data_IF_479895346550
#
_entry.id   IF_479895346550
#
_cell.length_a   1.000
_cell.length_b   1.000
_cell.length_c   1.000
_cell.angle_alpha   90.00
_cell.angle_beta   90.00
_cell.angle_gamma   90.00
#
_symmetry.space_group_name_H-M   'P 1'
#
loop_
_entity.id
_entity.type
_entity.pdbx_description
1 polymer ?
#
# COMPACT_ATOMS: atom_id res chain seq x y z
N UNK A 1 -16.87 8.76 17.36
CA UNK A 1 -15.17 8.38 17.28
C UNK A 1 -14.83 8.44 15.76
N UNK A 2 -15.52 7.79 14.92
CA UNK A 2 -15.52 7.27 13.47
C UNK A 2 -15.59 8.13 12.41
N UNK A 3 -15.54 9.12 12.91
CA UNK A 3 -15.33 10.73 11.86
C UNK A 3 -14.03 11.15 12.52
N UNK A 4 -13.24 11.16 13.35
CA UNK A 4 -11.82 11.35 14.14
C UNK A 4 -10.81 9.76 12.68
N UNK A 5 -11.51 8.28 12.93
CA UNK A 5 -10.59 7.17 13.15
C UNK A 5 -10.69 7.35 11.38
N UNK A 6 -11.48 7.91 10.41
CA UNK A 6 -11.42 7.77 9.36
C UNK A 6 -10.32 8.49 8.78
N UNK A 7 -9.08 9.42 9.03
CA UNK A 7 -8.26 10.46 9.60
C UNK A 7 -6.85 9.78 10.15
N UNK A 8 -7.27 9.70 11.52
CA UNK A 8 -6.33 9.23 12.51
C UNK A 8 -6.45 7.91 12.98
N UNK A 9 -6.76 6.82 11.92
CA UNK A 9 -6.78 5.08 12.17
C UNK A 9 -6.19 4.85 10.72
N UNK A 10 -4.80 4.87 10.76
CA UNK A 10 -3.90 4.31 9.64
C UNK A 10 -3.71 3.09 9.81
N UNK A 11 -4.49 2.38 8.59
CA UNK A 11 -3.80 0.82 9.03
C UNK A 11 -4.42 0.01 7.55
N UNK A 12 -4.39 -1.32 7.37
CA UNK A 12 -4.40 -2.00 6.20
C UNK A 12 -6.16 -1.87 6.15
N UNK A 13 -7.02 -0.87 5.51
CA UNK A 13 -8.46 -0.48 4.93
C UNK A 13 -9.15 -1.50 4.31
N UNK A 14 -9.84 -2.60 4.62
CA UNK A 14 -10.78 -3.24 3.81
C UNK A 14 -12.29 -2.70 3.84
N UNK A 15 -12.92 -2.51 2.58
CA UNK A 15 -13.61 -2.28 2.39
C UNK A 15 -14.75 -3.08 2.08
N UNK A 16 -16.07 -3.16 2.95
CA UNK A 16 -17.40 -3.94 2.54
C UNK A 16 -17.83 -4.09 1.27
N UNK A 17 -18.15 -5.54 0.70
CA UNK A 17 -18.43 -5.69 -0.24
C UNK A 17 -19.09 -4.31 -0.66
N UNK A 18 -19.26 -3.88 -2.10
CA UNK A 18 -20.01 -2.84 -2.81
C UNK A 18 -19.53 -1.51 -2.23
N UNK A 19 -18.94 -1.58 -1.15
CA UNK A 19 -18.89 -0.18 -0.57
C UNK A 19 -17.53 0.37 -1.23
N UNK A 20 -17.65 1.84 -1.03
CA UNK A 20 -16.44 2.86 -1.71
C UNK A 20 -15.48 3.76 -0.42
N UNK A 21 -14.74 4.13 -0.54
CA UNK A 21 -14.41 5.41 0.29
C UNK A 21 -14.85 6.29 0.20
N UNK A 22 -15.81 6.51 -0.52
CA UNK A 22 -16.82 7.87 -0.63
C UNK A 22 -17.80 7.59 0.22
N UNK A 23 -18.57 6.34 0.42
CA UNK A 23 -19.67 5.77 1.43
C UNK A 23 -20.09 6.29 2.78
N UNK A 24 -18.70 6.54 3.27
CA UNK A 24 -18.84 7.31 4.76
C UNK A 24 -18.82 8.56 4.64
N UNK A 25 -19.97 8.52 5.64
CA UNK A 25 -20.57 9.93 5.43
C UNK A 25 -20.50 10.47 7.53
N UNK A 26 -20.32 11.67 7.78
CA UNK A 26 -20.45 12.03 8.82
C UNK A 26 -21.57 11.81 9.78
N UNK A 27 -21.43 11.02 11.04
CA UNK A 27 -22.70 10.14 12.18
C UNK A 27 -22.74 8.77 11.62
N UNK A 28 -22.15 8.15 10.30
CA UNK A 28 -22.29 7.05 10.22
C UNK A 28 -20.94 6.06 11.55
N UNK A 29 -20.78 4.93 11.80
CA UNK A 29 -20.42 3.65 11.85
C UNK A 29 -19.39 3.67 10.79
N UNK A 30 -18.11 3.73 11.17
CA UNK A 30 -16.59 3.34 10.47
C UNK A 30 -17.24 1.98 9.47
N UNK A 31 -17.62 1.16 10.54
CA UNK A 31 -17.55 -0.32 10.52
C UNK A 31 -18.49 -0.57 9.18
N UNK A 32 -19.60 0.06 9.29
CA UNK A 32 -20.69 -0.10 8.08
C UNK A 32 -20.37 0.20 6.43
N UNK A 33 -18.65 0.55 6.33
CA UNK A 33 -17.78 1.14 5.32
C UNK A 33 -17.11 0.22 5.17
N UNK A 34 -15.69 0.22 5.79
CA UNK A 34 -14.42 -0.96 5.94
C UNK A 34 -14.42 -1.14 7.46
N UNK A 35 -13.40 -2.22 7.13
CA UNK A 35 -13.04 -2.71 8.85
C UNK A 35 -10.89 -1.82 8.55
N UNK A 36 -10.91 -1.71 9.63
CA UNK A 36 -9.02 -1.23 9.72
C UNK A 36 -8.39 -2.17 10.78
N UNK A 37 -7.50 -3.01 9.84
CA UNK A 37 -6.85 -3.76 10.19
C UNK A 37 -4.89 -3.23 11.19
N UNK A 38 -5.30 -3.59 11.90
CA UNK A 38 -3.53 -2.76 12.68
C UNK A 38 -2.74 -4.61 12.98
N UNK A 39 -1.17 -4.51 13.04
CA UNK A 39 -0.74 -5.14 13.55
C UNK A 39 -0.56 -5.44 15.25
N UNK A 40 -0.96 -6.60 15.18
CA UNK A 40 -1.06 -6.87 17.17
C UNK A 40 0.12 -7.36 17.34
N UNK A 41 1.04 -7.10 18.78
CA UNK A 41 2.21 -7.36 19.37
C UNK A 41 1.85 -7.92 20.82
N UNK A 42 2.59 -8.53 21.19
CA UNK A 42 2.39 -9.37 22.56
C UNK A 42 4.18 -9.02 22.35
N UNK A 43 4.44 -7.89 24.01
CA UNK A 43 4.92 -7.21 24.84
C UNK A 43 5.95 -5.56 23.32
N UNK A 44 6.14 -5.24 24.12
CA UNK A 44 6.83 -3.80 23.45
C UNK A 44 6.09 -2.45 22.86
N UNK A 45 4.82 -2.27 23.76
CA UNK A 45 3.44 -1.52 23.36
C UNK A 45 3.96 -0.19 23.36
N UNK A 46 4.96 0.28 23.61
CA UNK A 46 5.20 1.72 23.97
C UNK A 46 5.28 2.60 22.76
N UNK A 47 5.87 2.23 21.74
CA UNK A 47 5.79 2.85 20.22
C UNK A 47 4.49 2.35 19.43
N UNK A 48 3.64 3.58 19.21
CA UNK A 48 2.81 3.40 18.45
C UNK A 48 3.11 3.36 16.92
N UNK A 49 2.03 3.86 16.06
CA UNK A 49 2.12 4.25 15.09
C UNK A 49 1.63 5.44 15.41
N UNK A 50 2.05 6.92 14.27
CA UNK A 50 1.96 8.59 14.85
C UNK A 50 -0.10 8.46 14.79
N UNK A 51 -0.40 8.23 13.27
CA UNK A 51 -1.79 8.48 13.11
C UNK A 51 -2.05 7.13 13.63
N UNK A 52 -2.20 6.91 14.84
CA UNK A 52 -3.36 5.47 15.39
C UNK A 52 -3.37 5.84 16.48
N UNK A 53 -3.83 7.57 16.80
CA UNK A 53 -3.94 8.06 18.30
C UNK A 53 -5.73 7.43 18.34
N UNK A 54 -6.52 7.09 17.57
CA UNK A 54 -7.84 6.45 18.05
C UNK A 54 -7.76 5.18 18.53
N UNK A 55 -6.64 4.69 17.43
CA UNK A 55 -6.53 2.82 18.57
C UNK A 55 -5.98 3.24 19.98
N UNK A 56 -4.83 3.84 20.07
CA UNK A 56 -4.69 3.96 21.24
C UNK A 56 -5.67 4.30 22.46
N UNK A 57 -6.30 5.47 21.79
CA UNK A 57 -7.59 5.89 22.81
C UNK A 57 -8.61 4.67 23.06
N UNK A 58 -8.60 3.54 21.98
CA UNK A 58 -9.81 2.52 22.17
C UNK A 58 -8.84 1.34 22.97
N UNK A 59 -7.94 1.32 23.43
CA UNK A 59 -7.09 0.52 24.04
C UNK A 59 -6.89 1.00 25.58
N UNK A 60 -7.46 2.44 26.02
CA UNK A 60 -7.48 2.70 26.97
C UNK A 60 -8.66 2.12 27.95
N UNK A 61 -8.61 1.93 29.54
CA UNK A 61 -9.80 1.84 30.53
C UNK A 61 -10.57 2.84 30.53
N UNK A 62 -10.22 3.95 30.23
CA UNK A 62 -11.36 5.19 30.41
C UNK A 62 -12.33 5.00 29.42
N UNK A 63 -11.85 4.73 27.77
CA UNK A 63 -12.53 4.23 26.41
C UNK A 63 -13.66 2.90 26.94
N UNK A 64 -12.90 1.81 27.25
CA UNK A 64 -13.40 1.13 27.95
C UNK A 64 -14.60 0.85 28.56
N UNK A 65 -13.77 1.12 29.79
CA UNK A 65 -15.10 1.45 30.79
C UNK A 65 -16.60 2.79 30.47
N UNK A 66 -16.36 3.77 29.23
CA UNK A 66 -17.35 4.42 28.95
C UNK A 66 -18.41 4.18 27.98
N UNK A 67 -18.12 2.90 27.56
CA UNK A 67 -19.12 2.13 26.85
C UNK A 67 -19.27 3.60 25.15
N UNK A 68 -18.50 3.55 24.78
CA UNK A 68 -18.38 4.83 23.55
C UNK A 68 -18.68 6.13 23.87
N UNK A 69 -18.88 6.81 24.90
CA UNK A 69 -19.04 7.86 25.14
C UNK A 69 -18.00 8.56 25.21
N UNK A 70 -16.78 7.95 25.68
CA UNK A 70 -15.50 8.71 25.88
C UNK A 70 -14.92 9.02 24.88
N UNK A 71 -14.69 10.33 23.80
CA UNK A 71 -14.40 9.96 22.45
C UNK A 71 -13.57 11.48 22.67
N UNK A 72 -12.51 11.88 21.24
CA UNK A 72 -11.85 12.91 21.26
C UNK A 72 -12.23 14.24 21.32
N UNK A 73 -13.30 14.53 21.44
CA UNK A 73 -14.03 15.62 22.11
C UNK A 73 -14.30 15.86 23.54
N UNK A 74 -14.18 14.62 24.17
CA UNK A 74 -13.99 14.82 25.62
C UNK A 74 -12.82 15.18 26.22
N UNK A 75 -12.06 15.69 25.54
CA UNK A 75 -10.41 16.37 25.34
C UNK A 75 -10.26 17.55 24.62
N UNK A 76 -10.89 17.06 23.16
CA UNK A 76 -10.44 18.36 22.25
C UNK A 76 -11.85 19.37 21.56
N UNK A 77 -11.44 20.61 21.69
CA UNK A 77 -12.95 20.98 20.47
C UNK A 77 -12.14 21.65 20.08
N UNK A 78 -12.39 20.78 18.36
CA UNK A 78 -12.02 21.00 17.18
C UNK A 78 -12.28 22.58 16.35
N UNK A 79 -13.16 23.53 17.27
CA UNK A 79 -12.49 24.91 17.58
C UNK A 79 -11.25 25.85 17.71
N UNK A 80 -10.93 24.79 18.59
CA UNK A 80 -9.68 25.62 19.51
C UNK A 80 -8.39 25.28 19.35
N UNK A 81 -7.38 25.47 18.66
CA UNK A 81 -6.02 24.84 18.62
C UNK A 81 -5.45 23.98 20.74
N UNK A 82 -5.23 22.82 20.42
CA UNK A 82 -4.30 22.74 21.29
C UNK A 82 -3.00 23.09 22.54
N UNK A 83 -2.83 24.01 21.64
CA UNK A 83 -1.55 25.32 22.10
C UNK A 83 -2.37 26.07 23.17
N UNK A 84 -3.68 26.61 22.95
CA UNK A 84 -3.87 27.26 24.06
C UNK A 84 -4.81 26.83 24.65
N UNK A 85 -5.20 25.39 25.06
CA UNK A 85 -5.82 24.51 25.94
C UNK A 85 -4.72 24.41 27.24
N UNK A 86 -5.47 25.00 28.12
CA UNK A 86 -4.46 24.98 29.74
C UNK A 86 -4.89 23.39 30.17
N UNK A 87 -3.94 23.22 30.48
CA UNK A 87 -3.76 21.77 31.38
C UNK A 87 -4.62 21.64 32.32
N UNK A 88 -5.04 22.68 32.98
CA UNK A 88 -6.03 22.25 34.12
C UNK A 88 -7.66 21.76 33.57
N UNK A 89 -8.00 22.12 31.92
CA UNK A 89 -9.10 21.52 31.63
C UNK A 89 -8.83 20.09 31.02
N UNK A 90 -7.72 19.75 30.64
CA UNK A 90 -7.63 18.24 30.88
C UNK A 90 -7.64 17.27 31.87
N UNK A 91 -7.28 18.09 32.80
CA UNK A 91 -7.16 17.59 34.28
C UNK A 91 -8.79 17.29 34.98
N UNK A 92 -9.32 18.39 34.60
CA UNK A 92 -10.85 18.20 34.50
C UNK A 92 -11.56 17.19 34.53
N UNK A 93 -11.39 16.94 33.03
CA UNK A 93 -12.14 15.64 32.90
C UNK A 93 -11.54 14.32 33.20
N UNK A 94 -10.54 14.44 33.77
CA UNK A 94 -10.26 12.89 34.84
C UNK A 94 -10.99 13.51 36.13
N UNK A 95 -11.00 14.30 36.81
CA UNK A 95 -12.05 14.61 37.95
C UNK A 95 -13.37 14.26 37.80
N UNK A 96 -14.35 14.62 36.34
CA UNK A 96 -15.66 13.94 36.39
C UNK A 96 -15.64 13.06 36.57
N UNK A 97 -14.61 12.07 36.61
CA UNK A 97 -15.01 10.59 36.36
C UNK A 97 -14.31 10.27 38.17
N UNK A 98 -12.99 10.41 37.97
CA UNK A 98 -12.14 10.23 39.63
C UNK A 98 -12.31 11.14 40.53
N UNK A 99 -13.30 11.10 41.59
CA UNK A 99 -13.64 11.77 42.34
C UNK A 99 -12.65 11.73 43.65
N UNK A 100 -11.93 13.10 44.25
CA UNK A 100 -11.49 12.78 45.35
C UNK A 100 -11.86 12.13 46.61
N UNK A 101 -12.35 11.74 46.83
CA UNK A 101 -13.19 11.24 47.35
C UNK A 101 -12.85 9.22 47.80
N UNK A 102 -12.62 9.00 46.15
CA UNK A 102 -12.49 7.82 46.22
C UNK A 102 -10.75 7.61 46.21
N UNK A 103 -10.12 6.63 47.21
CA UNK A 103 -8.54 6.78 46.80
C UNK A 103 -8.22 6.16 45.40
N UNK A 104 -7.89 7.20 44.54
CA UNK A 104 -8.28 6.68 42.91
C UNK A 104 -6.51 6.94 42.77
N UNK A 105 -5.71 7.41 43.31
CA UNK A 105 -4.21 7.84 43.35
C UNK A 105 -3.13 6.68 44.09
N UNK A 106 -2.72 5.78 43.63
CA UNK A 106 -1.89 4.72 44.25
C UNK A 106 -0.54 5.20 44.59
N UNK A 107 -0.16 6.36 43.75
CA UNK A 107 1.09 7.14 44.44
C UNK A 107 0.99 7.67 45.46
N UNK A 108 2.35 8.09 46.58
CA UNK A 108 2.42 8.56 47.66
C UNK A 108 2.15 10.59 47.49
N UNK A 109 1.40 10.48 49.04
CA UNK A 109 1.45 12.31 49.18
C UNK A 109 2.26 12.76 48.45
N UNK A 110 3.71 12.80 48.71
CA UNK A 110 5.24 13.48 48.28
C UNK A 110 5.54 13.70 46.65
N UNK A 111 5.19 12.42 46.10
CA UNK A 111 4.69 11.85 44.86
C UNK A 111 3.56 13.08 43.57
N UNK A 112 2.84 13.24 44.46
CA UNK A 112 1.69 13.62 44.16
C UNK A 112 1.89 15.51 43.91
N UNK A 113 2.41 15.85 45.24
CA UNK A 113 2.84 17.19 45.54
C UNK A 113 3.84 17.91 44.30
N UNK A 114 4.54 16.98 44.06
CA UNK A 114 5.69 17.44 42.99
C UNK A 114 4.88 17.73 41.89
N UNK A 115 3.96 16.77 41.30
CA UNK A 115 3.01 16.82 39.92
C UNK A 115 2.21 17.14 40.16
N UNK A 116 2.07 18.57 41.37
CA UNK A 116 1.33 19.01 41.93
C UNK A 116 -0.48 18.74 41.22
N UNK A 117 -0.45 17.30 42.09
CA UNK A 117 -1.86 16.88 41.47
C UNK A 117 -2.51 16.77 40.34
N UNK A 118 -1.19 16.78 39.00
CA UNK A 118 -1.35 16.64 37.84
C UNK A 118 -1.87 15.30 37.28
N UNK A 119 -2.81 15.23 36.69
CA UNK A 119 -3.50 13.48 36.27
C UNK A 119 -2.08 13.65 34.96
N UNK A 120 -2.25 14.42 33.79
CA UNK A 120 -1.90 14.50 32.59
C UNK A 120 -0.31 14.82 32.59
N UNK A 121 0.42 15.50 34.05
CA UNK A 121 1.69 15.42 33.72
C UNK A 121 2.27 13.93 33.51
N UNK A 122 1.16 13.04 34.44
CA UNK A 122 2.31 11.68 34.85
C UNK A 122 1.52 10.56 34.01
N UNK A 123 0.21 10.41 33.66
CA UNK A 123 -0.70 9.69 32.89
C UNK A 123 -0.46 9.98 31.26
N UNK A 124 -0.59 11.06 30.59
CA UNK A 124 0.13 11.29 29.28
C UNK A 124 0.86 11.72 29.17
N UNK A 125 2.35 10.68 29.56
CA UNK A 125 3.39 11.47 28.89
C UNK A 125 3.71 11.64 27.44
N UNK A 126 4.68 11.78 26.85
CA UNK A 126 5.17 11.95 25.35
C UNK A 126 6.02 10.77 25.43
N UNK A 127 5.09 10.24 24.34
CA UNK A 127 6.39 8.72 23.16
C UNK A 127 6.46 9.25 21.92
N UNK A 128 7.41 8.55 21.64
CA UNK A 128 7.54 8.00 20.27
C UNK A 128 6.67 7.83 19.35
N UNK A 129 6.59 8.19 17.52
CA UNK A 129 6.30 6.53 17.18
C UNK A 129 7.11 5.87 16.31
N UNK A 130 6.60 5.06 15.99
CA UNK A 130 7.14 3.62 15.38
C UNK A 130 7.67 4.05 14.06
N UNK A 131 6.93 4.85 13.47
CA UNK A 131 6.87 5.36 11.55
C UNK A 131 7.63 6.34 11.44
N UNK A 132 7.59 7.49 12.64
CA UNK A 132 8.19 8.46 12.06
C UNK A 132 9.39 8.64 13.14
N UNK A 133 10.72 8.84 12.61
CA UNK A 133 11.78 9.27 13.53
C UNK A 133 11.46 10.63 14.00
N UNK A 134 12.15 11.04 15.74
CA UNK A 134 11.62 12.28 16.03
C UNK A 134 10.79 13.08 16.09
N UNK A 135 9.42 12.35 16.21
CA UNK A 135 8.28 12.91 16.46
C UNK A 135 8.04 12.32 17.77
N UNK A 136 7.38 13.05 19.00
CA UNK A 136 7.07 13.20 19.94
C UNK A 136 5.22 13.26 20.35
N UNK A 137 4.64 12.30 20.81
CA UNK A 137 3.46 12.85 21.15
C UNK A 137 2.75 12.57 22.07
N UNK A 138 1.05 12.70 22.61
CA UNK A 138 0.62 12.37 24.43
C UNK A 138 0.25 10.94 23.52
N UNK A 139 0.38 9.93 24.48
CA UNK A 139 -0.15 8.07 24.67
C UNK A 139 -1.81 8.61 24.90
N UNK A 140 -2.31 8.30 23.71
CA UNK A 140 -3.76 8.37 23.98
C UNK A 140 -4.64 7.43 24.78
N UNK A 141 -3.67 6.18 25.77
CA UNK A 141 -4.05 4.93 25.74
C UNK A 141 -3.92 5.66 27.27
N UNK A 142 -3.66 6.45 27.93
CA UNK A 142 -3.91 6.92 28.93
C UNK A 142 -3.48 5.99 30.63
N UNK A 143 -2.53 5.38 30.03
CA UNK A 143 -1.74 3.94 31.23
C UNK A 143 -0.95 4.84 32.16
N UNK A 144 -0.79 4.29 33.29
CA UNK A 144 0.33 4.37 34.24
C UNK A 144 1.43 3.48 33.24
N UNK A 145 2.60 4.64 32.89
CA UNK A 145 3.74 3.77 32.23
C UNK A 145 4.61 3.06 32.57
N UNK A 146 5.23 2.73 31.91
CA UNK A 146 5.57 1.00 32.33
C UNK A 146 7.10 1.22 32.91
N UNK A 147 7.90 0.53 33.68
CA UNK A 147 9.15 0.54 34.43
C UNK A 147 9.88 0.03 32.57
N UNK A 148 10.87 0.37 32.93
CA UNK A 148 12.34 0.68 32.08
C UNK A 148 12.91 -1.14 32.02
N UNK A 149 12.34 -1.75 33.12
CA UNK A 149 12.20 -3.38 32.98
C UNK A 149 11.13 -3.97 32.06
N UNK A 150 9.90 -3.38 32.14
CA UNK A 150 8.38 -3.67 31.96
C UNK A 150 8.54 -3.79 30.17
N UNK A 151 9.58 -2.42 29.77
CA UNK A 151 9.27 -2.53 28.64
C UNK A 151 10.94 -3.27 27.71
N UNK A 152 11.74 -4.12 28.49
CA UNK A 152 12.33 -4.98 27.92
C UNK A 152 11.84 -6.06 26.81
N UNK A 153 10.60 -6.38 27.61
CA UNK A 153 9.82 -7.73 26.31
C UNK A 153 10.14 -7.91 25.21
N UNK A 154 10.58 -9.17 24.49
CA UNK A 154 10.84 -8.89 23.16
C UNK A 154 8.71 -9.19 22.62
N UNK A 155 9.08 -7.98 21.87
CA UNK A 155 7.82 -7.27 20.63
C UNK A 155 7.75 -9.13 19.78
N UNK A 156 6.51 -9.75 20.04
CA UNK A 156 5.87 -11.35 19.16
C UNK A 156 5.15 -10.62 18.51
N UNK A 157 5.48 -10.71 17.09
CA UNK A 157 4.11 -10.41 15.99
C UNK A 157 2.85 -11.56 16.73
N UNK A 158 1.62 -11.01 16.52
CA UNK A 158 0.74 -12.12 16.60
C UNK A 158 -0.42 -12.14 15.71
N UNK A 159 -0.26 -11.04 14.96
CA UNK A 159 -1.54 -11.36 13.68
C UNK A 159 -2.04 -10.11 13.84
N UNK A 160 -2.75 -9.21 12.92
CA UNK A 160 -3.68 -8.50 12.10
C UNK A 160 -5.00 -8.49 13.29
N UNK A 161 -5.24 -7.55 13.63
CA UNK A 161 -6.56 -7.35 14.34
C UNK A 161 -7.41 -5.94 13.85
N UNK A 162 -8.29 -6.26 13.46
CA UNK A 162 -9.80 -5.24 13.20
C UNK A 162 -9.93 -4.39 14.45
N UNK A 163 -9.20 -3.17 14.36
CA UNK A 163 -9.59 -2.36 15.81
C UNK A 163 -11.15 -1.58 15.57
N UNK A 164 -11.49 -1.33 14.59
CA UNK A 164 -12.92 -0.60 14.73
C UNK A 164 -13.93 -2.02 14.87
N UNK A 165 -13.80 -3.03 14.35
CA UNK A 165 -14.73 -4.28 14.04
C UNK A 165 -14.03 -5.62 14.91
N UNK A 166 -15.23 -5.99 15.71
CA UNK A 166 -14.47 -7.22 16.57
C UNK A 166 -14.80 -8.55 15.96
N UNK A 167 -16.25 -8.43 15.25
CA UNK A 167 -16.60 -9.52 14.68
C UNK A 167 -16.20 -9.59 13.15
N UNK A 168 -15.20 -9.55 12.65
CA UNK A 168 -14.49 -9.69 11.32
C UNK A 168 -14.65 -11.28 10.88
N UNK A 169 -15.44 -11.14 9.31
CA UNK A 169 -15.48 -12.87 8.98
C UNK A 169 -14.01 -13.16 8.15
N UNK A 170 -14.05 -14.52 8.17
CA UNK A 170 -12.99 -14.28 7.14
C UNK A 170 -12.52 -14.14 6.32
N UNK A 171 -13.14 -13.82 4.89
CA UNK A 171 -12.59 -13.31 3.71
C UNK A 171 -12.37 -11.69 4.19
N UNK A 172 -12.40 -11.35 5.14
CA UNK A 172 -12.32 -9.52 5.27
C UNK A 172 -11.14 -9.65 6.36
N UNK A 173 -10.63 -10.57 6.81
CA UNK A 173 -9.49 -11.03 7.55
C UNK A 173 -8.26 -10.98 6.69
N UNK A 174 -9.09 -12.33 5.62
CA UNK A 174 -7.75 -12.88 4.45
C UNK A 174 -7.39 -11.52 3.63
N UNK A 175 -8.40 -10.62 3.43
CA UNK A 175 -7.84 -9.72 2.19
C UNK A 175 -7.48 -8.34 3.28
N UNK A 176 -7.73 -8.29 4.54
CA UNK A 176 -6.82 -7.59 5.42
C UNK A 176 -5.13 -8.23 5.42
N UNK A 177 -4.55 -9.39 5.77
CA UNK A 177 -3.27 -9.34 5.81
C UNK A 177 -2.97 -9.98 3.88
N UNK A 178 -4.00 -10.03 2.70
CA UNK A 178 -3.31 -9.41 1.30
C UNK A 178 -2.98 -8.32 1.16
N UNK A 179 -3.16 -7.37 1.94
CA UNK A 179 -3.33 -5.79 1.56
C UNK A 179 -2.00 -5.51 2.49
N UNK A 180 -1.90 -6.23 3.63
CA UNK A 180 -0.92 -5.41 4.38
C UNK A 180 0.69 -6.00 3.93
N UNK A 181 0.50 -7.19 3.22
CA UNK A 181 1.58 -7.92 2.35
C UNK A 181 2.24 -6.72 1.46
N UNK A 182 1.06 -6.40 0.87
CA UNK A 182 1.13 -5.82 -0.75
C UNK A 182 1.55 -3.80 -0.42
N UNK A 183 1.13 -3.92 0.88
CA UNK A 183 0.75 -1.86 0.88
C UNK A 183 2.70 -1.70 1.84
N UNK A 184 2.78 -2.52 2.76
CA UNK A 184 3.51 -2.16 3.91
C UNK A 184 4.84 -3.21 3.62
N UNK A 185 4.65 -4.41 4.26
CA UNK A 185 5.79 -5.62 4.27
C UNK A 185 5.36 -6.82 3.51
N UNK A 186 6.21 -7.42 2.37
CA UNK A 186 6.09 -8.40 1.72
C UNK A 186 6.55 -9.62 2.55
N UNK A 187 6.22 -9.45 4.03
CA UNK A 187 6.64 -10.92 4.59
C UNK A 187 5.66 -11.95 4.69
N UNK A 188 5.99 -13.13 4.33
CA UNK A 188 5.52 -14.58 3.82
C UNK A 188 4.87 -15.50 4.89
N UNK A 189 4.94 -14.65 6.25
CA UNK A 189 3.97 -14.84 7.41
C UNK A 189 2.30 -14.12 7.36
N UNK A 190 2.29 -13.20 6.66
CA UNK A 190 0.92 -12.57 6.38
C UNK A 190 0.34 -13.34 5.09
N UNK A 191 1.01 -14.01 3.86
CA UNK A 191 0.24 -15.12 3.11
C UNK A 191 -0.13 -16.40 3.49
N UNK A 192 1.05 -16.58 4.44
CA UNK A 192 0.22 -18.02 5.16
C UNK A 192 -0.86 -18.00 6.23
N UNK A 193 -1.32 -16.61 7.00
CA UNK A 193 -2.22 -16.20 7.39
C UNK A 193 -3.67 -16.19 6.54
N UNK A 194 -3.30 -15.45 5.42
CA UNK A 194 -4.52 -15.00 4.42
C UNK A 194 -4.70 -16.15 3.55
N UNK A 195 -3.76 -17.36 3.53
CA UNK A 195 -4.08 -18.32 2.93
C UNK A 195 -5.16 -19.25 4.06
N UNK A 196 -4.99 -19.07 5.15
CA UNK A 196 -5.78 -19.72 6.33
C UNK A 196 -7.05 -19.32 6.47
N UNK A 197 -7.25 -17.91 6.35
CA UNK A 197 -8.40 -17.53 6.32
C UNK A 197 -9.48 -17.31 5.22
N UNK A 198 -8.54 -17.52 4.32
CA UNK A 198 -9.02 -17.65 2.73
C UNK A 198 -9.65 -19.51 2.59
N UNK A 199 -9.31 -20.27 3.51
CA UNK A 199 -9.94 -21.76 3.40
C UNK A 199 -10.50 -22.33 2.08
N UNK A 200 -9.05 -22.34 1.36
CA UNK A 200 -9.33 -22.17 -0.40
C UNK A 200 -10.02 -23.86 -0.70
N UNK A 201 -9.59 -24.78 0.04
CA UNK A 201 -10.51 -26.00 -0.15
C UNK A 201 -11.93 -26.29 -0.15
N UNK A 202 -12.38 -24.98 1.21
CA UNK A 202 -13.67 -25.23 0.83
C UNK A 202 -14.23 -23.59 0.05
N UNK A 203 -13.63 -22.60 0.02
CA UNK A 203 -14.06 -21.63 -0.74
C UNK A 203 -13.76 -21.20 -2.01
N UNK A 204 -13.21 -22.26 -2.89
CA UNK A 204 -12.44 -22.00 -4.26
C UNK A 204 -13.98 -22.09 -5.09
N UNK A 205 -14.76 -22.43 -5.02
CA UNK A 205 -16.20 -22.47 -5.63
C UNK A 205 -16.91 -20.86 -5.47
N UNK A 206 -16.91 -20.80 -4.39
CA UNK A 206 -17.66 -18.92 -3.75
C UNK A 206 -17.67 -17.93 -4.58
N UNK A 207 -18.01 -17.55 -5.30
CA UNK A 207 -17.63 -16.32 -5.90
C UNK A 207 -17.05 -15.03 -5.41
N UNK A 208 -17.88 -15.07 -4.02
CA UNK A 208 -17.08 -13.68 -2.87
C UNK A 208 -15.81 -13.64 -2.69
N UNK A 209 -14.83 -15.33 -2.95
CA UNK A 209 -13.79 -15.21 -2.34
C UNK A 209 -12.98 -15.32 -3.65
N UNK A 210 -13.12 -15.25 -4.91
CA UNK A 210 -12.30 -15.50 -6.11
C UNK A 210 -11.28 -14.49 -6.48
N UNK A 211 -11.84 -13.27 -6.54
CA UNK A 211 -10.57 -12.26 -6.60
C UNK A 211 -9.42 -12.01 -5.13
N UNK A 212 -9.73 -12.68 -4.21
CA UNK A 212 -9.00 -12.56 -2.79
C UNK A 212 -7.98 -13.82 -3.42
N UNK A 213 -8.63 -14.95 -3.53
CA UNK A 213 -8.17 -16.46 -4.28
C UNK A 213 -6.98 -15.65 -5.37
N UNK A 214 -7.34 -15.00 -6.21
CA UNK A 214 -6.34 -14.88 -7.38
C UNK A 214 -5.23 -13.74 -6.79
N UNK A 215 -5.37 -13.05 -5.94
CA UNK A 215 -4.22 -11.43 -5.70
C UNK A 215 -3.63 -12.92 -4.29
N UNK A 216 -4.16 -13.61 -3.99
CA UNK A 216 -3.00 -14.85 -2.54
C UNK A 216 -2.38 -15.08 -3.61
N UNK A 217 -2.39 -16.30 -4.92
CA UNK A 217 -1.66 -16.60 -5.66
C UNK A 217 -1.02 -15.88 -6.72
N UNK A 218 -1.20 -14.84 -7.03
CA UNK A 218 -0.10 -13.28 -7.70
C UNK A 218 0.81 -13.25 -6.80
N UNK A 219 0.01 -12.82 -5.60
CA UNK A 219 1.25 -12.14 -4.29
C UNK A 219 2.15 -13.67 -4.10
N UNK A 220 1.76 -14.37 -3.91
CA UNK A 220 3.03 -15.79 -3.72
C UNK A 220 3.40 -16.11 -5.15
N UNK A 221 3.18 -15.78 -6.18
CA UNK A 221 4.31 -15.82 -7.42
C UNK A 221 4.13 -17.30 -8.17
N UNK A 222 3.11 -17.97 -7.07
CA UNK A 222 2.28 -19.17 -7.70
C UNK A 222 1.24 -18.77 -8.73
N UNK A 223 2.08 -18.47 -10.30
CA UNK A 223 1.29 -18.77 -11.54
C UNK A 223 0.65 -19.69 -12.03
N UNK A 224 1.52 -21.02 -11.56
CA UNK A 224 0.92 -22.51 -12.11
C UNK A 224 -0.56 -22.46 -11.70
N UNK A 225 -0.84 -22.61 -10.16
CA UNK A 225 -1.64 -22.57 -9.66
C UNK A 225 -2.73 -21.62 -9.94
N UNK A 226 -2.35 -20.60 -10.17
CA UNK A 226 -2.96 -19.17 -10.49
C UNK A 226 -4.20 -19.60 -11.80
N UNK A 227 -3.47 -20.13 -12.56
CA UNK A 227 -3.89 -20.40 -14.41
C UNK A 227 -4.75 -21.56 -13.99
N UNK A 228 -3.96 -22.66 -12.90
CA UNK A 228 -5.16 -23.71 -13.05
C UNK A 228 -6.37 -23.49 -12.62
N UNK A 229 -6.53 -22.85 -11.21
CA UNK A 229 -7.53 -21.98 -10.91
C UNK A 229 -8.56 -21.60 -11.69
N UNK A 230 -7.75 -20.46 -12.55
CA UNK A 230 -9.14 -19.76 -13.64
C UNK A 230 -9.03 -20.72 -14.74
N UNK A 231 -8.53 -22.06 -15.00
CA UNK A 231 -8.97 -22.67 -16.24
C UNK A 231 -9.84 -23.73 -15.94
N UNK A 232 -10.04 -24.19 -14.54
CA UNK A 232 -10.72 -25.19 -13.61
C UNK A 232 -12.22 -25.27 -14.00
N UNK A 233 -12.29 -23.22 -13.43
CA UNK A 233 -13.88 -22.37 -13.92
C UNK A 233 -14.11 -22.28 -15.00
N UNK A 234 -13.15 -22.05 -16.28
CA UNK A 234 -13.56 -22.03 -17.47
C UNK A 234 -13.08 -20.80 -17.71
N UNK A 235 -12.42 -19.95 -18.49
CA UNK A 235 -12.13 -18.81 -18.96
C UNK A 235 -12.90 -17.68 -19.56
N UNK A 236 -13.95 -18.81 -20.41
CA UNK A 236 -15.34 -17.70 -20.72
C UNK A 236 -16.17 -17.49 -19.25
N UNK A 237 -16.31 -18.48 -18.66
CA UNK A 237 -17.01 -17.85 -17.57
C UNK A 237 -16.25 -17.17 -16.30
N UNK A 238 -15.12 -17.11 -16.22
CA UNK A 238 -14.10 -16.29 -15.26
C UNK A 238 -14.36 -14.68 -15.70
N UNK A 239 -14.48 -14.62 -17.38
CA UNK A 239 -14.29 -13.24 -17.60
C UNK A 239 -15.67 -12.62 -18.34
N UNK A 240 -16.64 -13.37 -17.75
CA UNK A 240 -18.08 -12.64 -18.32
C UNK A 240 -19.11 -12.89 -16.57
N UNK A 241 -18.78 -13.60 -16.06
CA UNK A 241 -19.46 -14.09 -14.37
C UNK A 241 -18.70 -13.59 -13.99
N UNK A 242 -17.73 -13.54 -13.43
CA UNK A 242 -16.59 -13.14 -12.28
C UNK A 242 -15.83 -12.35 -12.41
N UNK A 243 -15.19 -11.25 -13.71
CA UNK A 243 -14.58 -10.28 -13.90
C UNK A 243 -15.35 -9.53 -14.78
N UNK A 244 -17.06 -9.21 -14.26
CA UNK A 244 -17.39 -8.37 -15.28
C UNK A 244 -18.01 -6.73 -14.59
N UNK A 245 -17.92 -6.52 -13.47
CA UNK A 245 -17.88 -5.25 -12.61
C UNK A 245 -17.40 -4.51 -12.66
N UNK A 246 -17.86 -3.44 -12.84
CA UNK A 246 -17.13 -2.40 -12.61
C UNK A 246 -17.55 -1.14 -11.02
N UNK A 247 -16.14 -1.22 -10.28
CA UNK A 247 -16.82 -0.31 -9.43
C UNK A 247 -15.53 0.61 -8.92
N UNK A 248 -15.70 1.22 -7.93
CA UNK A 248 -14.34 2.29 -7.42
C UNK A 248 -13.28 1.70 -7.04
N UNK A 249 -13.12 0.13 -6.26
CA UNK A 249 -12.57 0.10 -6.00
C UNK A 249 -11.19 -1.20 -6.79
N UNK A 250 -12.21 -1.39 -8.14
CA UNK A 250 -11.32 -2.10 -9.56
C UNK A 250 -11.32 -3.32 -9.50
N UNK A 251 -12.25 -3.95 -8.35
CA UNK A 251 -11.47 -5.51 -7.57
C UNK A 251 -11.31 -6.52 -9.21
N UNK A 252 -12.15 -6.68 -9.82
CA UNK A 252 -12.26 -7.40 -11.23
C UNK A 252 -11.26 -7.05 -11.95
N UNK A 253 -11.02 -5.51 -12.27
CA UNK A 253 -9.66 -5.34 -13.11
C UNK A 253 -8.81 -5.88 -12.79
N UNK A 254 -8.25 -5.94 -11.37
CA UNK A 254 -7.46 -5.74 -11.04
C UNK A 254 -7.02 -7.74 -10.74
N UNK A 255 -8.28 -8.11 -10.91
CA UNK A 255 -7.95 -10.00 -10.73
C UNK A 255 -7.93 -10.05 -12.25
N UNK A 256 -8.43 -9.51 -12.65
CA UNK A 256 -8.56 -9.43 -14.34
C UNK A 256 -6.57 -9.19 -14.32
N UNK A 257 -5.62 -8.32 -13.88
CA UNK A 257 -4.69 -8.11 -14.42
C UNK A 257 -4.14 -8.62 -14.29
N UNK A 258 -3.98 -9.60 -12.59
CA UNK A 258 -3.10 -10.26 -12.23
C UNK A 258 -3.22 -11.51 -12.95
N UNK A 259 -4.18 -12.18 -13.32
CA UNK A 259 -4.79 -13.24 -14.42
C UNK A 259 -3.76 -13.24 -15.33
N UNK A 260 -3.49 -12.38 -16.01
CA UNK A 260 -2.75 -11.61 -17.48
C UNK A 260 -1.33 -11.47 -17.00
N UNK A 261 -0.95 -11.13 -15.90
CA UNK A 261 0.27 -11.24 -15.61
C UNK A 261 0.69 -12.63 -15.41
N UNK A 262 -0.06 -13.57 -15.32
CA UNK A 262 0.62 -14.97 -14.92
C UNK A 262 0.22 -15.31 -16.40
N UNK A 263 -0.64 -15.59 -17.22
CA UNK A 263 -0.40 -16.22 -18.39
C UNK A 263 0.74 -15.23 -19.06
N UNK A 264 1.07 -14.29 -19.40
CA UNK A 264 2.25 -13.44 -19.59
C UNK A 264 3.59 -14.45 -19.11
N UNK A 265 3.46 -14.23 -17.87
CA UNK A 265 4.55 -14.97 -17.22
C UNK A 265 4.88 -16.57 -17.92
N UNK A 266 3.51 -17.11 -18.03
CA UNK A 266 3.72 -18.47 -18.59
C UNK A 266 3.48 -18.38 -20.54
N UNK A 267 4.22 -17.56 -21.04
CA UNK A 267 4.33 -16.93 -22.25
C UNK A 267 2.95 -17.62 -23.10
N UNK A 268 2.21 -17.61 -22.93
CA UNK A 268 0.82 -17.85 -22.99
C UNK A 268 0.16 -16.42 -23.66
N UNK A 269 0.49 -15.59 -24.76
CA UNK A 269 0.38 -13.84 -25.29
C UNK A 269 -1.33 -14.04 -25.09
N UNK A 270 -2.09 -14.90 -25.46
CA UNK A 270 -3.30 -14.83 -26.01
C UNK A 270 -4.15 -14.94 -25.16
N UNK A 271 -3.64 -15.64 -23.83
CA UNK A 271 -4.81 -15.73 -22.90
C UNK A 271 -4.50 -14.39 -22.11
N UNK A 272 -2.99 -13.71 -21.81
CA UNK A 272 -2.54 -12.47 -21.77
C UNK A 272 -3.36 -11.03 -21.69
N UNK A 273 -3.44 -11.34 -23.26
CA UNK A 273 -4.75 -10.41 -23.95
C UNK A 273 -5.96 -10.24 -23.55
N UNK A 274 -6.85 -11.71 -23.53
CA UNK A 274 -8.12 -11.72 -22.98
C UNK A 274 -7.98 -10.65 -21.76
N UNK A 275 -6.94 -11.52 -20.62
CA UNK A 275 -7.39 -10.72 -19.30
C UNK A 275 -7.06 -9.15 -19.59
N UNK A 276 -5.41 -8.73 -19.95
CA UNK A 276 -5.72 -7.21 -20.18
C UNK A 276 -6.49 -6.42 -20.49
N UNK A 277 -7.12 -6.85 -21.65
CA UNK A 277 -8.08 -6.38 -22.47
C UNK A 277 -9.60 -5.77 -21.46
N UNK A 278 -9.78 -6.99 -20.65
CA UNK A 278 -10.51 -7.11 -19.82
C UNK A 278 -10.65 -6.13 -18.63
N UNK A 279 -9.28 -5.93 -18.44
CA UNK A 279 -8.75 -5.24 -17.20
C UNK A 279 -8.82 -3.70 -18.02
N UNK A 280 -8.76 -3.41 -18.82
CA UNK A 280 -8.83 -1.93 -19.55
C UNK A 280 -9.69 -1.45 -19.71
N UNK A 281 -11.30 -2.81 -19.78
CA UNK A 281 -12.11 -2.18 -20.27
C UNK A 281 -13.19 -1.67 -18.78
N UNK A 282 -12.50 -2.72 -17.87
CA UNK A 282 -13.02 -2.65 -16.61
C UNK A 282 -12.78 -0.69 -15.66
N UNK A 283 -11.47 -0.96 -15.99
CA UNK A 283 -10.87 0.21 -15.37
C UNK A 283 -10.17 1.04 -16.49
N UNK A 284 -10.77 1.63 -17.44
CA UNK A 284 -10.10 2.70 -18.14
C UNK A 284 -9.05 3.63 -18.07
N UNK A 285 -8.88 4.07 -17.07
CA UNK A 285 -8.34 4.82 -16.76
C UNK A 285 -6.85 4.95 -15.28
N UNK A 286 -7.30 3.26 -15.12
CA UNK A 286 -6.02 2.63 -14.31
C UNK A 286 -4.97 2.84 -15.52
N UNK A 287 -3.99 3.59 -15.93
CA UNK A 287 -2.85 3.75 -16.70
C UNK A 287 -1.79 2.82 -16.64
N UNK A 288 -1.61 2.09 -15.12
CA UNK A 288 -0.57 1.03 -15.11
C UNK A 288 -1.15 -0.03 -16.01
N UNK A 289 -2.40 -0.16 -15.89
CA UNK A 289 -3.27 -1.67 -16.57
C UNK A 289 -2.78 -1.02 -18.36
N UNK A 290 -3.15 -0.02 -18.84
CA UNK A 290 -3.00 0.31 -20.25
C UNK A 290 -1.70 0.15 -20.58
N UNK A 291 -0.60 0.94 -19.86
CA UNK A 291 0.56 0.33 -20.06
C UNK A 291 1.04 -0.89 -19.99
N UNK A 292 0.56 -1.96 -19.41
CA UNK A 292 1.02 -3.25 -19.55
C UNK A 292 0.40 -3.95 -20.66
N UNK A 293 -1.14 -3.35 -20.95
CA UNK A 293 -1.54 -3.67 -22.06
C UNK A 293 -0.99 -3.51 -23.47
N UNK A 294 -0.45 -1.88 -23.53
CA UNK A 294 0.30 -1.60 -24.69
C UNK A 294 1.55 -2.71 -24.42
N UNK A 295 1.95 -2.86 -23.52
CA UNK A 295 3.63 -3.46 -23.29
C UNK A 295 3.45 -5.31 -24.14
N UNK A 296 2.49 -5.83 -23.51
CA UNK A 296 1.78 -6.84 -24.08
C UNK A 296 1.49 -7.02 -26.27
N UNK A 297 1.20 -5.80 -26.31
CA UNK A 297 0.89 -5.52 -27.33
C UNK A 297 1.79 -5.62 -28.76
N UNK A 298 3.53 -4.66 -27.98
CA UNK A 298 4.44 -4.58 -28.49
C UNK A 298 4.91 -5.70 -28.26
N UNK A 299 5.25 -6.75 -27.68
CA UNK A 299 5.54 -8.27 -27.75
C UNK A 299 5.09 -8.93 -29.00
N UNK A 300 3.24 -8.64 -28.95
CA UNK A 300 2.61 -8.92 -29.93
C UNK A 300 2.84 -9.08 -31.04
N UNK A 301 4.00 -7.80 -31.78
CA UNK A 301 4.35 -6.86 -32.66
C UNK A 301 2.78 -6.41 -33.38
N UNK A 302 2.01 -5.92 -32.53
CA UNK A 302 1.12 -4.86 -32.71
C UNK A 302 1.08 -3.60 -32.26
N UNK A 303 2.50 -3.17 -33.14
CA UNK A 303 3.18 -1.52 -33.22
C UNK A 303 2.42 -0.38 -33.23
N UNK A 304 0.99 -0.23 -34.10
CA UNK A 304 0.39 0.70 -34.04
C UNK A 304 -1.02 0.79 -33.41
N UNK A 305 -1.07 0.24 -32.50
CA UNK A 305 -2.30 -0.69 -30.98
C UNK A 305 -1.12 -0.20 -30.13
N UNK A 306 0.15 -0.82 -29.61
CA UNK A 306 0.40 0.22 -28.58
C UNK A 306 0.89 1.15 -28.88
N UNK A 307 1.19 1.85 -29.47
CA UNK A 307 1.63 3.03 -29.96
C UNK A 307 0.08 4.28 -29.27
N UNK A 308 -0.83 3.62 -30.05
CA UNK A 308 -2.29 4.32 -29.41
C UNK A 308 -2.04 4.14 -28.14
N UNK A 309 -2.23 3.25 -27.67
CA UNK A 309 -2.11 3.09 -26.10
C UNK A 309 -0.95 3.85 -25.30
N UNK A 310 -0.14 3.96 -25.56
CA UNK A 310 1.32 5.22 -24.70
C UNK A 310 0.85 6.25 -24.71
N UNK A 311 -0.10 6.69 -26.33
CA UNK A 311 -0.18 7.89 -26.43
C UNK A 311 -1.46 8.16 -25.68
N UNK A 312 -2.58 7.41 -25.75
CA UNK A 312 -3.56 7.68 -24.75
C UNK A 312 -2.93 7.63 -22.93
N UNK A 313 -2.29 7.11 -23.08
CA UNK A 313 -1.48 7.43 -21.38
C UNK A 313 -0.33 8.56 -20.96
N UNK A 314 -0.24 8.84 -21.92
CA UNK A 314 0.25 10.23 -22.02
C UNK A 314 -0.63 11.49 -22.15
N UNK A 315 -1.13 11.16 -22.95
CA UNK A 315 -2.63 12.05 -22.88
C UNK A 315 -3.15 12.54 -21.58
N UNK A 316 -3.38 11.56 -20.97
CA UNK A 316 -4.32 10.99 -19.58
C UNK A 316 -3.48 11.92 -18.32
N UNK A 317 -1.71 11.19 -18.48
CA UNK A 317 -1.21 12.21 -17.31
C UNK A 317 0.30 11.93 -18.03
N UNK A 318 0.67 13.45 -18.33
CA UNK A 318 1.84 13.77 -19.67
C UNK A 318 3.51 13.57 -18.39
N UNK A 319 3.14 13.22 -17.13
CA UNK A 319 4.33 12.83 -15.75
C UNK A 319 4.24 11.61 -16.28
N UNK A 320 3.49 10.53 -16.46
CA UNK A 320 3.46 9.21 -16.52
C UNK A 320 5.30 8.61 -17.39
N UNK A 321 6.20 8.59 -16.42
CA UNK A 321 7.90 7.88 -17.14
C UNK A 321 7.48 6.79 -17.83
N UNK A 322 7.21 5.74 -17.45
CA UNK A 322 7.03 4.54 -18.14
C UNK A 322 6.39 4.65 -19.44
N UNK A 323 5.46 5.45 -19.38
CA UNK A 323 4.88 5.11 -21.09
C UNK A 323 5.55 6.11 -22.20
N UNK A 324 6.44 7.24 -21.83
CA UNK A 324 7.44 8.10 -22.37
C UNK A 324 8.24 6.69 -22.93
N UNK A 325 8.95 6.30 -22.30
CA UNK A 325 10.20 4.77 -22.33
C UNK A 325 9.65 4.16 -23.40
N UNK A 326 8.03 3.37 -23.18
CA UNK A 326 7.71 2.20 -23.99
C UNK A 326 7.09 2.58 -24.98
N UNK A 327 6.65 4.32 -25.42
CA UNK A 327 6.49 4.90 -26.70
C UNK A 327 7.77 5.30 -27.33
N UNK A 328 8.89 5.50 -26.49
CA UNK A 328 10.33 5.61 -27.65
C UNK A 328 10.71 4.54 -27.92
N UNK A 329 10.43 3.10 -27.50
CA UNK A 329 10.87 1.93 -27.84
C UNK A 329 10.00 1.40 -28.63
N UNK A 330 8.66 1.83 -28.88
CA UNK A 330 7.97 1.63 -30.22
C UNK A 330 8.03 2.47 -31.73
N UNK A 331 8.34 3.84 -31.23
CA UNK A 331 9.28 4.48 -32.24
C UNK A 331 10.85 4.22 -33.08
N UNK A 332 11.72 3.57 -31.61
CA UNK A 332 13.23 2.85 -31.96
C UNK A 332 12.42 1.89 -32.96
N UNK A 333 11.76 1.07 -32.64
CA UNK A 333 10.98 -0.30 -33.91
C UNK A 333 10.73 -0.11 -34.76
N UNK A 334 10.27 1.26 -35.22
CA UNK A 334 10.01 1.65 -36.58
C UNK A 334 10.66 2.58 -37.24
N UNK A 335 11.99 2.69 -36.25
CA UNK A 335 12.84 3.66 -37.02
C UNK A 335 13.19 5.11 -36.83
N UNK A 336 11.88 5.46 -36.52
CA UNK A 336 11.89 6.94 -35.76
C UNK A 336 12.41 7.28 -34.92
N UNK A 337 13.86 7.06 -35.05
CA UNK A 337 15.30 7.37 -33.86
C UNK A 337 14.72 9.11 -33.54
N UNK A 338 14.43 9.94 -33.94
CA UNK A 338 14.26 11.02 -33.69
C UNK A 338 13.09 11.51 -32.91
N UNK A 339 12.11 10.86 -32.45
CA UNK A 339 10.96 10.65 -31.53
C UNK A 339 11.00 9.77 -30.68
N UNK A 340 12.30 8.76 -30.86
CA UNK A 340 12.41 7.56 -29.39
C UNK A 340 13.41 8.52 -28.41
N UNK A 341 14.29 9.57 -29.40
CA UNK A 341 15.55 10.24 -28.67
C UNK A 341 14.50 11.23 -27.75
N UNK A 342 13.40 11.92 -27.92
CA UNK A 342 12.69 12.75 -27.66
C UNK A 342 11.66 11.60 -26.39
N UNK A 343 11.41 11.12 -26.73
CA UNK A 343 10.60 10.09 -25.53
C UNK A 343 12.28 9.52 -24.37
N UNK A 344 12.90 9.28 -24.74
CA UNK A 344 13.69 9.06 -23.86
C UNK A 344 14.00 9.81 -22.82
N UNK A 345 14.16 10.99 -23.36
CA UNK A 345 15.21 11.94 -22.64
C UNK A 345 13.62 12.85 -21.79
N UNK A 346 12.46 13.05 -22.37
CA UNK A 346 10.86 13.11 -21.53
C UNK A 346 11.15 12.28 -20.44
N UNK A 347 10.94 11.06 -21.10
CA UNK A 347 11.31 10.51 -19.40
C UNK A 347 12.31 10.30 -18.50
N UNK A 348 13.47 10.71 -18.78
CA UNK A 348 14.60 10.41 -18.21
C UNK A 348 14.45 11.87 -16.85
N UNK A 349 14.22 13.22 -18.16
CA UNK A 349 13.90 14.50 -17.05
C UNK A 349 12.25 13.59 -15.99
N UNK A 350 11.75 13.22 -15.94
CA UNK A 350 10.88 12.94 -15.15
C UNK A 350 11.17 11.77 -14.33
N UNK A 351 12.44 10.88 -14.38
CA UNK A 351 12.27 9.38 -13.37
C UNK A 351 13.91 9.38 -14.18
N UNK A 352 15.33 10.72 -13.46
CA UNK A 352 16.60 10.45 -14.13
C UNK A 352 17.48 9.03 -13.52
N UNK A 353 16.69 8.12 -12.84
CA UNK A 353 16.93 6.52 -12.63
C UNK A 353 16.25 5.55 -13.35
N UNK A 354 15.24 6.01 -14.31
CA UNK A 354 14.82 4.63 -14.82
C UNK A 354 15.54 4.25 -15.54
N UNK A 355 16.00 2.78 -15.07
CA UNK A 355 17.00 1.74 -15.52
C UNK A 355 16.37 1.53 -17.37
N UNK A 356 15.36 1.20 -17.87
CA UNK A 356 14.71 0.88 -18.99
C UNK A 356 15.06 2.17 -19.63
N UNK A 357 14.70 3.24 -19.45
CA UNK A 357 14.81 4.58 -20.25
C UNK A 357 16.31 4.65 -20.47
N UNK A 358 17.45 4.35 -19.57
CA UNK A 358 18.67 4.34 -19.81
C UNK A 358 19.07 3.86 -20.23
N UNK A 359 18.40 2.48 -20.36
CA UNK A 359 19.18 1.36 -21.62
C UNK A 359 18.58 1.93 -23.21
N UNK A 360 17.62 1.86 -23.25
CA UNK A 360 17.13 2.12 -24.52
C UNK A 360 18.18 3.31 -25.16
N UNK A 361 18.09 4.62 -24.29
CA UNK A 361 18.70 5.31 -25.06
C UNK A 361 20.65 5.51 -25.39
N UNK A 362 20.56 4.58 -24.13
CA UNK A 362 21.92 4.19 -24.27
C UNK A 362 22.53 3.55 -25.35
N UNK A 363 21.57 2.18 -26.32
CA UNK A 363 21.23 1.40 -27.23
C UNK A 363 21.25 2.61 -28.19
N UNK A 364 20.58 3.92 -28.46
CA UNK A 364 20.25 4.61 -29.37
C UNK A 364 21.47 5.67 -29.61
N UNK A 365 22.00 5.93 -28.90
CA UNK A 365 23.40 6.45 -28.66
C UNK A 365 24.74 5.94 -29.23
N UNK A 366 24.77 4.25 -29.08
CA UNK A 366 25.53 3.61 -29.56
C UNK A 366 25.09 3.87 -31.00
N UNK A 367 24.07 3.33 -31.38
CA UNK A 367 23.87 3.28 -33.08
C UNK A 367 23.89 4.44 -33.36
N UNK A 368 23.80 5.52 -32.97
CA UNK A 368 24.18 7.03 -33.40
C UNK A 368 25.44 7.36 -33.52
N UNK A 369 26.40 6.44 -32.71
CA UNK A 369 28.13 6.54 -32.61
C UNK A 369 27.94 7.63 -31.39
N UNK A 370 27.67 8.07 -30.64
CA UNK A 370 27.93 8.98 -29.86
C UNK A 370 28.26 7.99 -28.49
N UNK A 371 29.25 7.41 -28.58
CA UNK A 371 30.03 6.73 -27.37
C UNK A 371 29.85 7.52 -26.27
N UNK A 372 30.63 8.59 -26.07
CA UNK A 372 30.60 9.60 -24.99
C UNK A 372 29.49 9.43 -24.19
N UNK A 373 28.46 9.74 -24.89
CA UNK A 373 26.78 10.13 -24.00
C UNK A 373 26.31 8.37 -23.82
N UNK A 374 26.25 7.57 -24.40
CA UNK A 374 25.96 6.41 -24.34
C UNK A 374 27.00 5.60 -23.17
N UNK A 375 28.06 6.21 -22.87
CA UNK A 375 29.54 5.79 -21.24
C UNK A 375 28.59 6.08 -20.32
N UNK A 376 28.20 7.28 -20.38
CA UNK A 376 27.56 8.88 -19.48
C UNK A 376 26.35 7.56 -18.67
N UNK A 377 25.61 7.51 -19.38
CA UNK A 377 24.41 7.04 -19.37
C UNK A 377 24.35 4.91 -18.55
N UNK A 378 25.31 4.10 -19.35
CA UNK A 378 25.35 3.04 -18.51
C UNK A 378 26.00 3.04 -17.46
N UNK A 379 27.40 3.98 -17.31
CA UNK A 379 27.69 4.46 -16.00
C UNK A 379 26.94 4.47 -14.97
N UNK A 380 25.81 5.76 -15.21
CA UNK A 380 24.69 5.64 -14.28
C UNK A 380 23.99 4.69 -13.91
N UNK A 381 23.98 3.63 -14.66
CA UNK A 381 23.10 2.55 -14.54
C UNK A 381 23.83 1.67 -13.74
N UNK A 382 24.98 1.07 -13.77
CA UNK A 382 25.96 1.07 -13.01
C UNK A 382 26.39 1.36 -11.36
N UNK A 383 25.78 2.44 -11.69
CA UNK A 383 25.78 3.24 -9.79
C UNK A 383 24.28 2.84 -9.39
N UNK A 384 23.63 2.56 -10.27
CA UNK A 384 22.37 2.03 -9.45
C UNK A 384 22.11 1.05 -9.20
N UNK A 385 22.53 -0.27 -10.18
CA UNK A 385 22.61 -1.29 -10.40
C UNK A 385 24.25 -1.94 -11.06
N UNK A 386 25.09 -2.36 -9.80
CA UNK A 386 26.45 -2.78 -9.81
C UNK A 386 26.34 -3.85 -10.92
N UNK A 387 25.52 -4.90 -10.83
CA UNK A 387 25.51 -6.19 -11.59
C UNK A 387 24.40 -6.44 -12.84
N UNK A 388 23.84 -4.58 -13.74
CA UNK A 388 23.05 -4.92 -14.35
C UNK A 388 23.80 -5.40 -15.63
N UNK A 389 23.71 -6.64 -15.84
CA UNK A 389 23.87 -7.67 -17.07
C UNK A 389 24.11 -6.56 -18.40
N UNK A 390 23.12 -5.98 -18.70
CA UNK A 390 23.04 -5.55 -19.98
C UNK A 390 23.66 -4.00 -20.16
N UNK A 391 24.08 -3.52 -19.01
CA UNK A 391 24.52 -1.80 -18.78
C UNK A 391 26.22 -2.56 -19.17
N UNK A 392 26.65 -3.86 -18.40
CA UNK A 392 28.15 -4.57 -18.69
C UNK A 392 28.22 -4.61 -20.03
N UNK A 393 27.00 -5.21 -20.57
CA UNK A 393 27.53 -5.73 -22.45
C UNK A 393 27.03 -4.58 -23.70
N UNK A 394 26.26 -3.65 -23.14
CA UNK A 394 27.02 -2.00 -23.68
C UNK A 394 28.03 -1.91 -23.40
N UNK A 395 28.78 -1.32 -22.47
CA UNK A 395 29.94 -0.56 -22.10
C UNK A 395 30.75 -1.72 -22.72
N UNK A 396 30.93 -3.35 -23.19
CA UNK A 396 32.03 -3.81 -23.60
C UNK A 396 31.50 -3.46 -25.03
N UNK A 397 30.66 -3.15 -25.91
CA UNK A 397 30.45 -3.05 -27.07
C UNK A 397 30.48 -1.44 -27.53
N UNK A 398 30.51 -0.62 -26.02
CA UNK A 398 31.70 1.07 -26.89
C UNK A 398 32.96 1.20 -26.57
N UNK A 399 33.42 0.14 -25.79
CA UNK A 399 35.22 0.53 -25.67
C UNK A 399 35.31 -0.78 -26.97
N UNK A 400 34.85 -1.55 -27.60
CA UNK A 400 35.19 -2.69 -28.52
C UNK A 400 35.29 -1.38 -30.15
N UNK A 401 34.25 -0.34 -29.79
CA UNK A 401 34.03 0.45 -31.10
C UNK A 401 34.84 1.58 -31.09
N UNK A 402 34.96 1.89 -29.47
CA UNK A 402 36.12 3.19 -29.52
C UNK A 402 37.75 2.37 -29.96
N UNK A 403 38.46 1.06 -29.51
CA UNK A 403 39.33 0.72 -29.94
C UNK A 403 39.60 0.36 -31.23
N UNK A 404 38.75 0.34 -32.22
CA UNK A 404 38.77 -0.22 -33.65
C UNK A 404 38.79 1.22 -34.41
N UNK A 405 39.23 2.33 -34.05
CA UNK A 405 39.58 3.88 -34.24
C UNK A 405 41.49 3.61 -33.93
#
# INVERSE_FOLDING_TARGET
>A
MDLCARCHLQGAMVLKPGKSYFDFKPGMRLTDVLDVFLQYFEGGQENFIMASHTERMMESKCYLASKDKFTCVSCHDPHVSTRFVKKSSYNKVCLDCHKPNEAFCTLSENKRNEAKDGCVECHMLKSGSRDIPHVRTHDHKIAIPQTEEQKKGKRVFKGLVAVNNHDTDSLTKARGYLLEFESFYANVDYLDSAYNYLDFKKNKNDEIYFNAIVRYFFLKKDYEKLIGFVEEKGIRTVLNDYLSEQDYSNYDAWASYRIGQAFESDNNLMMAEYFYKNAVELAKYNLEFQNKYGNLLTKMRRIPEAKGIFEFVISEYPKYAPAHVNLGYVYALTGDLTNAELHYDNALNLDPDNIMGLINISALMIDQNELGKAMAFTNRILVIEPNNAKAKLLNMEIEKRKGSR
#
